data_IF_941318153574
#
_entry.id   IF_941318153574
#
_cell.length_a   1.000
_cell.length_b   1.000
_cell.length_c   1.000
_cell.angle_alpha   90.00
_cell.angle_beta   90.00
_cell.angle_gamma   90.00
#
_symmetry.space_group_name_H-M   'P 1'
#
loop_
_entity.id
_entity.type
_entity.pdbx_description
1 polymer ?
#
# COMPACT_ATOMS: atom_id res chain seq x y z
N UNK A 1 4.89 15.96 -12.91
CA UNK A 1 4.72 14.89 -11.46
C UNK A 1 4.27 15.59 -10.78
N UNK A 2 3.23 14.48 -9.90
CA UNK A 2 2.69 14.43 -8.87
C UNK A 2 3.75 13.65 -7.53
N UNK A 3 3.89 14.42 -6.85
CA UNK A 3 4.29 14.14 -5.60
C UNK A 3 3.53 13.42 -4.32
N UNK A 4 3.35 12.09 -3.81
CA UNK A 4 2.74 11.67 -3.32
C UNK A 4 2.92 10.46 -2.38
N UNK A 5 2.43 10.22 -1.52
CA UNK A 5 2.77 9.71 0.05
C UNK A 5 1.76 8.02 0.25
N UNK A 6 2.37 6.75 0.62
CA UNK A 6 1.53 6.00 0.75
C UNK A 6 2.00 5.28 1.75
N UNK A 7 1.12 3.80 2.01
CA UNK A 7 1.18 3.83 3.53
C UNK A 7 1.01 2.25 3.22
N UNK A 8 1.88 1.17 3.75
CA UNK A 8 1.62 0.05 3.56
C UNK A 8 1.27 -0.87 4.63
N UNK A 9 0.24 -1.51 4.83
CA UNK A 9 -0.37 -2.16 6.68
C UNK A 9 -0.15 -3.98 5.96
N UNK A 10 0.58 -4.74 6.30
CA UNK A 10 0.54 -6.04 6.10
C UNK A 10 -0.12 -6.81 7.14
N UNK A 11 -0.26 -7.67 6.98
CA UNK A 11 -1.39 -8.44 7.87
C UNK A 11 -1.01 -9.90 7.77
N UNK A 12 -0.68 -10.92 8.37
CA UNK A 12 -1.02 -12.55 8.25
C UNK A 12 -2.51 -12.68 7.33
N UNK A 13 -2.23 -13.77 7.09
CA UNK A 13 -3.56 -13.70 5.65
C UNK A 13 -3.21 -15.75 6.10
N UNK A 14 -4.52 -16.25 5.33
CA UNK A 14 -4.41 -17.82 5.30
C UNK A 14 -3.46 -17.98 3.77
N UNK A 15 -3.47 -17.95 3.01
CA UNK A 15 -2.59 -17.90 2.14
C UNK A 15 -0.66 -16.98 2.20
N UNK A 16 -0.28 -16.47 3.07
CA UNK A 16 0.67 -16.05 3.49
C UNK A 16 0.45 -14.40 3.70
N UNK A 17 1.48 -13.69 3.95
CA UNK A 17 0.35 -12.29 4.37
C UNK A 17 0.34 -11.44 3.30
N UNK A 18 -0.33 -10.33 3.64
CA UNK A 18 -1.34 -9.81 2.44
C UNK A 18 -1.29 -7.97 3.21
N UNK A 19 -1.43 -7.73 2.18
CA UNK A 19 -1.49 -6.19 1.68
C UNK A 19 -2.11 -5.42 1.49
N UNK A 20 -3.00 -4.43 2.54
CA UNK A 20 -4.07 -3.28 2.62
C UNK A 20 -4.28 -2.63 1.42
N UNK A 21 -5.27 -2.47 0.26
CA UNK A 21 -5.06 -1.38 -0.77
C UNK A 21 -6.36 -1.39 -0.64
N UNK A 22 -6.64 -0.11 -1.70
CA UNK A 22 -8.23 0.56 -1.51
C UNK A 22 -8.26 1.20 -3.21
N UNK A 23 -9.32 1.42 -3.16
CA UNK A 23 -9.98 1.66 -4.68
C UNK A 23 -10.56 2.98 -4.55
N UNK A 24 -10.78 3.78 -5.30
CA UNK A 24 -11.09 5.08 -5.33
C UNK A 24 -12.66 4.85 -6.06
N UNK A 25 -13.72 5.82 -5.80
CA UNK A 25 -14.64 5.50 -6.41
C UNK A 25 -14.46 6.06 -8.33
N UNK A 26 -15.19 5.05 -8.62
CA UNK A 26 -15.01 5.59 -9.96
C UNK A 26 -13.72 5.68 -10.63
N UNK A 27 -12.97 4.49 -10.13
CA UNK A 27 -11.42 4.38 -10.98
C UNK A 27 -11.45 2.78 -10.55
N UNK A 28 -10.36 2.13 -11.44
CA UNK A 28 -10.26 0.43 -11.83
C UNK A 28 -9.61 -0.18 -10.53
N UNK A 29 -8.16 1.01 -10.43
CA UNK A 29 -6.90 -0.11 -9.87
C UNK A 29 -6.95 0.49 -8.53
N UNK A 30 -6.90 -0.93 -7.99
CA UNK A 30 -6.51 -0.99 -6.43
C UNK A 30 -4.97 -0.19 -6.18
N UNK A 31 -4.70 0.51 -5.25
CA UNK A 31 -3.61 1.08 -4.41
C UNK A 31 -3.67 1.32 -3.06
N UNK A 32 -2.33 1.80 -3.34
CA UNK A 32 -2.17 2.10 -1.53
C UNK A 32 -3.25 3.47 -0.76
N UNK A 33 -3.30 3.03 0.77
CA UNK A 33 -4.07 4.18 1.12
C UNK A 33 -3.00 5.17 1.12
N UNK A 34 -3.24 6.60 0.72
CA UNK A 34 -2.75 7.55 0.40
C UNK A 34 -2.99 8.14 -0.45
N UNK A 35 -2.14 9.83 -0.61
CA UNK A 35 -2.39 10.53 -2.01
C UNK A 35 -1.70 11.36 -1.94
N UNK A 36 -1.74 12.99 -2.11
CA UNK A 36 -1.27 13.92 -3.16
C UNK A 36 -0.81 14.49 -1.78
N UNK A 37 0.49 15.49 -1.60
CA UNK A 37 0.43 16.20 -0.51
C UNK A 37 -0.21 17.66 -0.58
N UNK A 38 -0.50 18.22 0.37
CA UNK A 38 -1.03 19.63 0.44
C UNK A 38 0.25 20.54 0.72
N UNK A 39 -0.15 21.84 0.18
CA UNK A 39 0.12 22.68 0.14
C UNK A 39 1.73 22.45 1.40
N UNK A 40 2.44 22.81 1.43
CA UNK A 40 3.23 22.81 2.75
C UNK A 40 3.51 21.61 4.25
N UNK A 41 2.61 20.05 2.83
CA UNK A 41 2.81 18.80 4.16
C UNK A 41 4.51 18.49 3.71
N UNK A 42 4.86 17.59 4.68
CA UNK A 42 5.72 16.20 4.27
C UNK A 42 5.35 15.11 4.10
N UNK A 43 5.95 14.22 2.87
CA UNK A 43 5.42 12.69 2.77
C UNK A 43 4.48 12.29 3.80
N UNK A 44 5.67 12.60 5.23
CA UNK A 44 4.99 11.86 6.41
C UNK A 44 3.50 12.39 6.75
N UNK A 45 3.57 13.38 7.10
CA UNK A 45 1.93 14.14 7.17
C UNK A 45 1.15 13.91 6.44
N UNK A 46 1.44 13.50 5.01
CA UNK A 46 0.56 13.28 4.13
C UNK A 46 -0.03 11.88 4.21
N UNK A 47 0.89 11.19 4.49
CA UNK A 47 0.24 9.82 4.67
C UNK A 47 -0.33 9.55 6.16
N UNK A 48 0.15 10.38 6.90
CA UNK A 48 -1.18 10.16 8.24
C UNK A 48 -2.37 10.82 8.01
N UNK A 49 -2.45 11.82 7.46
CA UNK A 49 -3.32 12.38 7.08
C UNK A 49 -4.71 11.88 6.01
N UNK A 50 -3.84 11.46 4.90
CA UNK A 50 -4.66 10.56 4.09
C UNK A 50 -5.33 8.84 4.37
N UNK A 51 -4.48 8.20 5.59
CA UNK A 51 -4.86 7.18 6.07
C UNK A 51 -6.14 7.69 7.10
N UNK A 52 -6.31 8.90 7.80
CA UNK A 52 -7.27 9.03 8.50
C UNK A 52 -8.47 9.44 7.68
N UNK A 53 -7.75 9.73 6.97
CA UNK A 53 -9.13 10.34 5.67
C UNK A 53 -10.17 9.11 4.96
N UNK A 54 -8.87 8.36 4.34
CA UNK A 54 -9.78 7.44 3.79
C UNK A 54 -10.35 6.09 4.02
N UNK A 55 -9.52 5.69 5.37
CA UNK A 55 -10.24 4.20 6.21
C UNK A 55 -9.87 4.66 7.38
N UNK A 56 -10.20 5.77 7.86
CA UNK A 56 -10.58 5.52 9.44
C UNK A 56 -9.57 5.23 10.32
N UNK A 57 -8.03 5.05 9.67
CA UNK A 57 -7.12 4.44 10.95
C UNK A 57 -6.16 5.96 11.52
N UNK A 58 -6.23 5.85 13.04
CA UNK A 58 -4.73 6.92 13.52
C UNK A 58 -3.31 6.24 13.41
N UNK A 59 -2.77 6.91 12.68
CA UNK A 59 -1.37 6.51 12.80
C UNK A 59 -0.50 7.65 13.53
N UNK A 60 0.85 7.64 13.62
CA UNK A 60 1.56 8.85 13.93
C UNK A 60 2.55 8.93 12.80
N UNK A 61 3.71 10.15 13.11
CA UNK A 61 5.15 9.78 12.30
C UNK A 61 5.43 9.35 12.41
N UNK A 62 6.10 9.10 14.13
CA UNK A 62 6.85 8.12 14.28
C UNK A 62 6.23 6.03 14.52
N UNK A 63 4.84 6.31 13.84
CA UNK A 63 4.85 4.67 13.62
C UNK A 63 5.05 3.96 12.24
N UNK A 64 5.63 5.38 10.99
CA UNK A 64 5.99 5.22 9.48
C UNK A 64 7.29 4.70 10.13
N UNK A 65 7.81 3.50 9.09
CA UNK A 65 8.87 3.20 8.56
C UNK A 65 8.98 3.63 6.99
N UNK A 66 9.78 4.02 6.33
CA UNK A 66 10.20 3.99 4.81
C UNK A 66 10.68 2.97 4.49
N UNK A 67 9.71 2.23 3.49
CA UNK A 67 9.75 1.33 2.38
C UNK A 67 10.63 1.85 1.32
N UNK A 68 10.20 3.29 0.54
CA UNK A 68 11.48 3.42 -0.82
C UNK A 68 10.43 4.79 -0.91
N UNK A 69 11.24 5.01 -1.95
CA UNK A 69 11.06 6.65 -2.79
C UNK A 69 10.82 5.78 -4.13
N UNK A 70 9.84 5.53 -4.88
CA UNK A 70 9.71 5.28 -6.36
C UNK A 70 9.42 6.59 -7.52
N UNK A 71 9.42 6.24 -8.73
CA UNK A 71 8.75 7.30 -9.64
C UNK A 71 7.93 6.58 -10.39
N UNK A 72 6.41 6.54 -10.65
CA UNK A 72 5.93 5.42 -11.70
C UNK A 72 4.96 5.77 -12.13
N UNK A 73 4.08 5.52 -13.07
CA UNK A 73 3.03 6.18 -14.01
C UNK A 73 1.93 6.29 -12.73
N UNK A 74 0.86 6.87 -13.06
CA UNK A 74 -0.15 6.84 -11.90
C UNK A 74 -1.48 6.18 -12.31
N UNK A 75 -1.90 5.42 -11.39
CA UNK A 75 -2.72 4.54 -11.25
C UNK A 75 -3.58 4.69 -12.24
N UNK A 76 -4.26 5.72 -12.57
CA UNK A 76 -5.75 6.42 -12.94
C UNK A 76 -5.76 7.64 -13.90
N UNK A 77 -4.85 8.15 -14.24
CA UNK A 77 -4.39 9.42 -14.69
C UNK A 77 -3.62 9.16 -15.53
N UNK A 78 -3.93 9.37 -16.73
CA UNK A 78 -3.23 8.88 -18.52
C UNK A 78 -2.36 10.18 -18.26
N UNK A 79 -0.86 9.51 -18.67
CA UNK A 79 0.24 10.37 -19.35
C UNK A 79 1.09 11.21 -18.03
N UNK A 80 0.56 10.72 -17.12
CA UNK A 80 0.73 11.58 -15.01
C UNK A 80 1.87 10.26 -14.90
N UNK A 81 3.22 11.05 -14.19
CA UNK A 81 3.80 10.20 -13.64
C UNK A 81 3.30 10.35 -11.55
N UNK A 82 3.66 10.29 -11.06
CA UNK A 82 4.20 9.81 -9.40
C UNK A 82 5.37 9.79 -8.81
N UNK A 83 6.24 10.31 -8.45
CA UNK A 83 7.25 10.72 -7.38
C UNK A 83 6.40 10.23 -5.96
N UNK A 84 6.77 8.76 -5.81
CA UNK A 84 5.84 8.10 -4.16
C UNK A 84 6.74 7.94 -3.36
N UNK A 85 7.17 8.26 -1.91
CA UNK A 85 7.49 7.93 -0.69
C UNK A 85 6.23 7.02 -0.11
N UNK A 86 6.47 5.94 0.13
CA UNK A 86 5.83 4.61 0.76
C UNK A 86 6.72 4.27 2.06
N UNK A 87 5.24 4.50 3.08
CA UNK A 87 6.17 3.87 4.81
C UNK A 87 5.15 2.73 4.67
N UNK A 88 5.93 1.35 5.68
CA UNK A 88 5.43 1.11 6.42
C UNK A 88 4.83 1.26 7.53
N UNK A 89 3.35 0.57 8.06
CA UNK A 89 3.18 1.06 9.72
C UNK A 89 2.27 -0.52 9.54
N UNK A 90 2.44 -0.45 11.17
CA UNK A 90 1.54 -1.25 11.90
C UNK A 90 -0.14 -1.16 12.00
N UNK A 91 -0.85 -2.26 11.87
CA UNK A 91 -2.41 -1.88 11.42
C UNK A 91 -2.81 -1.66 12.84
N UNK A 92 -3.19 -0.79 13.07
CA UNK A 92 -3.63 -0.47 14.49
C UNK A 92 -5.06 -0.31 14.81
N UNK A 93 -5.96 -0.81 14.09
CA UNK A 93 -7.50 -0.92 14.16
C UNK A 93 -7.99 -2.09 12.84
N UNK A 94 -9.16 -1.23 12.55
CA UNK A 94 -10.08 -1.77 11.90
C UNK A 94 -10.61 -0.79 10.94
N UNK A 95 -9.92 -1.21 9.68
CA UNK A 95 -9.78 -0.09 8.35
C UNK A 95 -11.69 -0.57 7.86
N UNK A 96 -11.83 1.58 7.57
CA UNK A 96 -13.09 1.22 6.92
C UNK A 96 -13.17 2.13 5.67
N UNK A 97 -13.67 1.78 4.92
CA UNK A 97 -13.84 2.87 3.73
C UNK A 97 -14.72 4.09 4.28
N UNK A 98 -14.14 5.13 3.73
CA UNK A 98 -14.56 6.61 3.78
C UNK A 98 -14.17 7.31 2.75
N UNK A 99 -14.85 8.51 2.69
CA UNK A 99 -14.56 10.03 1.49
C UNK A 99 -15.03 8.94 0.23
N UNK A 100 -14.25 9.02 -0.63
CA UNK A 100 -14.24 8.72 -1.94
C UNK A 100 -13.31 7.40 -2.51
N UNK A 101 -13.34 6.55 -1.33
CA UNK A 101 -12.81 4.90 -1.15
C UNK A 101 -14.05 4.56 -1.38
N UNK A 102 -13.93 3.40 -2.39
CA UNK A 102 -15.36 2.81 -2.78
C UNK A 102 -14.96 1.05 -2.30
N UNK A 103 -13.80 0.43 -2.36
CA UNK A 103 -13.43 -0.65 -1.97
C UNK A 103 -12.35 -0.80 -1.40
N UNK A 104 -12.17 -2.00 -0.40
CA UNK A 104 -10.90 -2.53 0.27
C UNK A 104 -10.56 -3.84 -0.32
N UNK A 105 -9.32 -4.39 -0.30
CA UNK A 105 -9.13 -5.00 -0.62
C UNK A 105 -7.79 -5.75 0.32
N UNK A 106 -7.78 -7.02 0.40
CA UNK A 106 -6.20 -7.66 1.33
C UNK A 106 -6.13 -8.15 -0.14
N UNK A 107 -4.47 -7.88 -0.40
CA UNK A 107 -3.79 -8.17 -1.43
C UNK A 107 -2.92 -9.33 -1.22
N UNK A 108 -3.36 -10.54 -1.56
CA UNK A 108 -1.91 -12.03 -1.17
C UNK A 108 -0.72 -11.19 -1.82
N UNK A 109 0.90 -10.82 -0.36
CA UNK A 109 1.85 -10.53 -1.17
C UNK A 109 2.59 -10.97 -2.46
N UNK A 110 1.75 -12.87 -2.61
CA UNK A 110 2.71 -13.45 -3.56
C UNK A 110 2.01 -13.58 -4.89
N UNK A 111 0.92 -12.52 -5.27
CA UNK A 111 0.09 -12.61 -6.27
C UNK A 111 0.52 -10.65 -6.79
N UNK A 112 0.09 -10.35 -8.06
CA UNK A 112 0.06 -9.50 -9.03
C UNK A 112 -1.32 -9.31 -9.83
N UNK A 113 -2.35 -8.84 -9.35
CA UNK A 113 -2.97 -8.90 -10.58
C UNK A 113 -3.53 -7.92 -11.03
N UNK A 114 -4.00 -8.15 -11.96
CA UNK A 114 -4.34 -7.16 -13.11
C UNK A 114 -4.13 -5.75 -12.90
N UNK A 115 -5.23 -5.40 -11.84
CA UNK A 115 -6.19 -4.39 -11.45
C UNK A 115 -5.30 -3.68 -10.45
N UNK A 116 -4.24 -3.85 -9.97
CA UNK A 116 -3.05 -2.66 -9.57
C UNK A 116 -2.86 -2.03 -10.04
N UNK A 117 -2.40 -1.17 -9.04
CA UNK A 117 -1.74 0.33 -9.78
C UNK A 117 0.22 -0.76 -10.21
N UNK A 118 0.51 1.02 -10.58
CA UNK A 118 1.95 0.15 -11.71
C UNK A 118 2.88 0.62 -10.56
N UNK A 119 3.10 0.99 -9.75
CA UNK A 119 3.69 1.50 -8.23
C UNK A 119 3.57 0.24 -7.51
N UNK A 120 2.69 -0.27 -7.27
CA UNK A 120 2.40 -1.78 -6.61
C UNK A 120 2.67 -3.07 -7.28
N UNK A 121 2.55 -3.12 -8.51
CA UNK A 121 2.84 -4.16 -9.38
C UNK A 121 4.81 -3.75 -9.58
N UNK A 122 5.32 -3.05 -9.84
CA UNK A 122 6.74 -3.01 -10.14
C UNK A 122 7.44 -2.57 -8.95
N UNK A 123 6.92 -2.03 -8.01
CA UNK A 123 7.85 -1.63 -6.62
C UNK A 123 7.43 -2.18 -5.12
N UNK A 124 6.38 -1.70 -5.12
CA UNK A 124 5.60 -2.14 -3.53
C UNK A 124 5.37 -3.43 -3.58
N UNK A 125 5.03 -4.52 -3.83
CA UNK A 125 4.95 -5.64 -3.53
C UNK A 125 6.06 -6.11 -3.92
N UNK A 126 6.97 -6.41 -4.92
CA UNK A 126 8.27 -6.84 -4.74
C UNK A 126 9.16 -6.15 -3.54
N UNK A 127 9.44 -5.60 -2.95
CA UNK A 127 9.71 -4.72 -2.17
C UNK A 127 9.25 -5.24 -0.91
N UNK A 128 8.03 -5.52 -0.76
CA UNK A 128 7.52 -6.41 0.54
C UNK A 128 7.65 -7.67 0.30
N UNK A 129 7.66 -8.51 -0.50
CA UNK A 129 8.03 -10.03 -0.83
C UNK A 129 9.19 -10.02 -0.14
N UNK A 130 10.31 -8.81 -0.51
CA UNK A 130 11.41 -9.39 0.08
C UNK A 130 12.06 -9.46 1.72
N UNK A 131 10.76 -8.30 2.26
CA UNK A 131 10.78 -7.82 3.48
C UNK A 131 9.67 -8.75 4.59
N UNK A 132 8.81 -9.69 3.56
CA UNK A 132 8.28 -11.04 4.22
C UNK A 132 8.08 -12.19 3.73
N UNK A 133 9.19 -12.77 3.07
CA UNK A 133 9.31 -13.87 2.29
C UNK A 133 8.07 -15.26 3.01
N UNK A 134 8.14 -15.95 2.05
CA UNK A 134 6.61 -17.07 2.37
C UNK A 134 7.35 -18.13 2.87
N UNK A 135 7.20 -18.37 4.12
CA UNK A 135 7.12 -19.67 4.72
C UNK A 135 7.38 -20.60 3.47
N UNK A 136 9.06 -21.01 3.77
CA UNK A 136 9.27 -22.74 2.67
C UNK A 136 7.97 -23.41 3.22
N UNK A 137 7.79 -24.20 2.07
CA UNK A 137 6.77 -25.35 2.32
C UNK A 137 7.57 -26.59 2.42
N UNK A 138 7.99 -26.42 3.51
CA UNK A 138 8.15 -27.20 3.39
C UNK A 138 7.92 -27.97 3.57
N UNK A 139 7.52 -27.55 3.15
CA UNK A 139 7.26 -28.41 2.90
C UNK A 139 6.62 -28.22 3.15
N UNK A 140 6.61 -29.47 3.98
CA UNK A 140 6.43 -30.34 4.46
C UNK A 140 7.16 -30.39 3.13
N UNK A 141 7.12 -30.12 3.58
CA UNK A 141 7.87 -29.73 2.97
C UNK A 141 8.55 -29.84 2.80
N UNK A 142 8.29 -30.01 2.67
CA UNK A 142 9.09 -30.05 2.51
C UNK A 142 9.95 -29.50 3.41
N UNK A 143 10.25 -30.39 4.01
CA UNK A 143 10.44 -29.88 4.64
C UNK A 143 11.11 -29.82 4.72
N UNK A 144 11.42 -30.02 5.31
CA UNK A 144 11.41 -29.03 5.51
C UNK A 144 11.83 -28.98 5.56
N UNK A 145 11.98 -28.64 5.31
CA UNK A 145 12.21 -28.41 4.96
C UNK A 145 12.59 -28.23 4.89
#
# INVERSE_FOLDING_TARGET
MLTVAGVCFVRPGTGGAELLTVRKRGTERFMLPGGKLDPGETTATAAVREVAEEIGLEVTIADLDLLGSFDEEAANEADTRVAATVYTATLSGQPEVAREIEALRWQPLAETPGDVAPLLARHVLPALRARHPEPQHSGPGRPAG
#
